data_IF_376250205223
#
_entry.id   IF_376250205223
#
_cell.length_a   1.000
_cell.length_b   1.000
_cell.length_c   1.000
_cell.angle_alpha   90.00
_cell.angle_beta   90.00
_cell.angle_gamma   90.00
#
_symmetry.space_group_name_H-M   'P 1'
#
loop_
_entity.id
_entity.type
_entity.pdbx_description
1 polymer ?
#
# COMPACT_ATOMS: atom_id res chain seq x y z
N UNK A 1 22.23 -4.42 19.04
CA UNK A 1 21.86 -4.53 17.32
C UNK A 1 21.57 -2.89 16.81
N UNK A 2 22.51 -2.75 16.15
CA UNK A 2 22.89 -0.95 15.93
C UNK A 2 21.99 -1.11 15.30
N UNK A 3 20.99 0.39 15.04
CA UNK A 3 20.44 1.35 14.18
C UNK A 3 20.96 1.46 12.88
N UNK A 4 21.16 0.57 12.28
CA UNK A 4 21.24 0.59 10.60
C UNK A 4 20.84 2.45 10.23
N UNK A 5 21.88 3.14 10.21
CA UNK A 5 20.68 4.60 9.69
C UNK A 5 21.28 4.81 8.55
N UNK A 6 20.59 3.85 7.27
CA UNK A 6 20.26 3.58 6.22
C UNK A 6 19.80 5.36 5.44
N UNK A 7 20.37 5.62 4.98
CA UNK A 7 19.92 7.27 4.29
C UNK A 7 19.39 6.57 3.37
N UNK A 8 17.77 6.57 3.67
CA UNK A 8 16.86 6.83 2.61
C UNK A 8 16.57 7.87 1.35
N UNK A 9 16.44 8.15 0.20
CA UNK A 9 16.28 9.22 -0.67
C UNK A 9 14.49 9.03 -0.14
N UNK A 10 14.38 10.41 -0.76
CA UNK A 10 13.51 11.63 -0.96
C UNK A 10 12.41 10.36 -1.20
N UNK A 11 12.86 10.17 -2.76
CA UNK A 11 11.99 9.07 -2.80
C UNK A 11 11.68 7.60 -2.49
N UNK A 12 12.19 7.54 -1.43
CA UNK A 12 12.41 6.13 -1.00
C UNK A 12 11.04 6.88 0.04
N UNK A 13 11.82 7.47 0.76
CA UNK A 13 10.81 7.65 1.88
C UNK A 13 9.32 8.28 2.09
N UNK A 14 9.37 8.92 0.48
CA UNK A 14 8.01 9.84 0.74
C UNK A 14 6.97 9.22 -0.81
N UNK A 15 7.85 8.31 -1.62
CA UNK A 15 7.10 7.48 -2.61
C UNK A 15 6.55 5.62 -2.37
N UNK A 16 8.39 5.29 -2.27
CA UNK A 16 8.00 3.82 -2.08
C UNK A 16 7.67 3.27 -0.63
N UNK A 17 8.43 3.99 0.15
CA UNK A 17 7.45 3.30 1.28
C UNK A 17 6.12 3.21 1.65
N UNK A 18 5.57 4.28 1.42
CA UNK A 18 4.04 5.11 1.60
C UNK A 18 3.20 4.12 0.72
N UNK A 19 3.37 3.85 -0.70
CA UNK A 19 3.29 2.90 -1.54
C UNK A 19 3.00 1.14 -1.42
N UNK A 20 4.33 0.98 -0.22
CA UNK A 20 4.08 -0.34 -0.11
C UNK A 20 2.96 -0.38 1.19
N UNK A 21 2.97 0.46 2.15
CA UNK A 21 2.32 0.64 3.48
C UNK A 21 0.68 0.69 2.32
N UNK A 22 0.54 1.22 1.58
CA UNK A 22 -1.02 1.21 0.75
C UNK A 22 -1.32 -0.30 -0.20
N UNK A 23 -0.35 -0.93 -0.39
CA UNK A 23 -0.75 -2.12 -0.77
C UNK A 23 -0.61 -3.14 0.45
N UNK A 24 0.02 -3.04 1.25
CA UNK A 24 -0.20 -4.12 2.82
C UNK A 24 -1.40 -3.57 3.29
N UNK A 25 -1.81 -1.96 3.48
CA UNK A 25 -3.20 -1.78 4.06
C UNK A 25 -4.63 -2.72 3.27
N UNK A 26 -4.23 -2.48 1.65
CA UNK A 26 -5.29 -3.35 0.80
C UNK A 26 -5.74 -4.98 1.46
N UNK A 27 -4.43 -5.48 1.55
CA UNK A 27 -4.39 -6.86 1.81
C UNK A 27 -4.91 -7.06 3.31
N UNK A 28 -4.88 -6.11 4.93
CA UNK A 28 -5.02 -6.06 5.87
C UNK A 28 -6.89 -5.68 5.03
N UNK A 29 -6.52 -4.46 4.76
CA UNK A 29 -8.81 -4.07 4.41
C UNK A 29 -9.29 -5.07 3.30
N UNK A 30 -8.51 -6.31 2.90
CA UNK A 30 -9.31 -7.12 2.13
C UNK A 30 -11.14 -7.20 1.89
N UNK A 31 -11.71 -7.57 3.10
CA UNK A 31 -12.91 -7.26 2.99
C UNK A 31 -13.55 -6.15 2.56
N UNK A 32 -13.11 -5.26 2.76
CA UNK A 32 -13.39 -3.76 2.61
C UNK A 32 -13.43 -3.45 0.78
N UNK A 33 -12.14 -3.34 0.28
CA UNK A 33 -11.62 -4.22 -1.22
C UNK A 33 -12.85 -4.68 -1.68
N UNK A 34 -13.35 -6.00 -1.36
CA UNK A 34 -14.30 -7.02 -2.24
C UNK A 34 -15.70 -6.09 -1.73
N UNK A 35 -15.97 -5.90 -0.95
CA UNK A 35 -17.07 -5.33 -0.59
C UNK A 35 -17.46 -4.06 -1.70
N UNK A 36 -16.55 -3.16 -1.98
CA UNK A 36 -16.24 -2.26 -2.69
C UNK A 36 -16.39 -2.38 -4.47
N UNK A 37 -15.60 -3.48 -4.45
CA UNK A 37 -15.33 -4.66 -6.11
C UNK A 37 -17.11 -4.71 -6.31
N UNK A 38 -17.31 -5.51 -5.19
CA UNK A 38 -18.99 -6.07 -5.63
C UNK A 38 -19.80 -5.14 -5.73
N UNK A 39 -19.93 -4.00 -4.98
CA UNK A 39 -20.78 -2.75 -5.13
C UNK A 39 -20.24 -2.01 -6.40
N UNK A 40 -19.02 -1.87 -7.38
CA UNK A 40 -18.69 -1.64 -8.06
C UNK A 40 -19.08 -2.29 -9.32
N UNK A 41 -19.11 -3.77 -9.70
CA UNK A 41 -19.78 -4.42 -10.73
C UNK A 41 -21.22 -4.39 -11.11
N UNK A 42 -21.74 -4.59 -9.76
CA UNK A 42 -23.16 -4.11 -9.77
C UNK A 42 -24.02 -3.00 -10.17
N UNK A 43 -23.16 -1.82 -9.56
CA UNK A 43 -23.61 -0.52 -9.73
C UNK A 43 -23.11 0.11 -11.64
N UNK A 44 -22.18 -0.31 -11.96
CA UNK A 44 -22.07 -0.30 -12.90
C UNK A 44 -21.33 1.19 -13.47
N UNK A 45 -21.75 2.20 -14.54
CA UNK A 45 -22.20 3.47 -14.50
C UNK A 45 -22.50 4.53 -13.17
N UNK A 46 -23.32 3.98 -12.19
CA UNK A 46 -23.70 4.86 -11.08
C UNK A 46 -23.22 4.41 -9.82
N UNK A 47 -21.91 3.80 -9.94
CA UNK A 47 -21.06 3.17 -8.99
C UNK A 47 -20.81 4.53 -7.76
N UNK A 48 -19.89 6.01 -8.45
CA UNK A 48 -19.99 6.98 -7.35
C UNK A 48 -20.63 7.61 -6.48
N UNK A 49 -22.21 7.06 -7.01
CA UNK A 49 -23.47 7.44 -5.93
C UNK A 49 -23.85 6.43 -5.42
N UNK A 50 -23.66 4.77 -5.98
CA UNK A 50 -24.38 3.85 -5.04
C UNK A 50 -23.17 3.21 -3.96
N UNK A 51 -22.28 3.25 -4.18
CA UNK A 51 -20.96 2.83 -3.66
C UNK A 51 -20.50 3.72 -2.39
N UNK A 52 -21.15 4.87 -2.19
CA UNK A 52 -20.47 5.74 -1.44
C UNK A 52 -20.32 5.22 0.02
N UNK A 53 -20.93 4.67 0.60
CA UNK A 53 -20.46 3.59 2.30
C UNK A 53 -19.81 3.06 1.81
N UNK A 54 -19.81 1.90 1.10
CA UNK A 54 -18.56 1.14 0.87
C UNK A 54 -17.32 1.61 0.68
N UNK A 55 -17.12 2.84 -0.02
CA UNK A 55 -16.14 3.65 0.06
C UNK A 55 -15.17 4.53 0.80
N UNK A 56 -16.27 4.72 1.27
CA UNK A 56 -16.06 5.42 2.45
C UNK A 56 -15.53 4.74 3.80
N UNK A 57 -16.19 3.43 3.65
CA UNK A 57 -15.53 2.21 4.92
C UNK A 57 -14.25 1.95 4.46
N UNK A 58 -14.12 1.76 2.90
CA UNK A 58 -12.55 1.07 2.67
C UNK A 58 -11.60 2.59 2.86
N UNK A 59 -11.98 3.62 2.61
CA UNK A 59 -10.93 4.66 3.20
C UNK A 59 -11.15 4.77 4.41
N UNK A 60 -11.63 4.95 5.25
CA UNK A 60 -11.81 4.69 6.80
C UNK A 60 -10.67 3.82 7.20
N UNK A 61 -10.66 2.44 6.69
CA UNK A 61 -9.51 1.45 6.76
C UNK A 61 -8.54 1.55 6.31
N UNK A 62 -8.57 2.01 5.06
CA UNK A 62 -7.00 2.52 4.62
C UNK A 62 -6.63 3.37 5.26
N UNK A 63 -7.50 4.81 5.86
CA UNK A 63 -6.46 5.95 6.66
C UNK A 63 -6.13 5.71 8.04
N UNK A 64 -6.78 4.91 8.75
CA UNK A 64 -6.25 4.26 10.02
C UNK A 64 -4.75 3.49 10.08
N UNK A 65 -4.46 2.74 8.96
CA UNK A 65 -3.19 2.14 8.63
C UNK A 65 -2.60 3.26 8.40
N UNK A 66 -2.63 4.14 7.41
CA UNK A 66 -1.76 5.21 6.99
C UNK A 66 -1.38 5.97 7.53
N UNK A 67 -2.49 6.06 8.58
CA UNK A 67 -1.88 7.18 9.98
C UNK A 67 -1.36 6.71 11.48
N UNK A 68 -1.18 4.92 11.00
CA UNK A 68 -0.21 4.47 12.16
C UNK A 68 0.85 4.38 12.20
N UNK A 69 1.35 5.14 12.87
CA UNK A 69 2.89 5.46 13.04
C UNK A 69 4.15 4.12 13.05
N UNK A 70 3.79 2.68 13.80
CA UNK A 70 4.03 1.70 14.30
C UNK A 70 3.97 0.76 12.50
N UNK A 71 2.84 1.19 11.95
CA UNK A 71 2.78 0.47 10.84
C UNK A 71 3.54 0.88 9.58
N UNK A 72 4.16 2.44 9.64
CA UNK A 72 4.91 3.24 9.01
C UNK A 72 6.00 2.55 9.19
N UNK A 73 6.85 2.70 10.30
CA UNK A 73 7.90 2.11 10.98
C UNK A 73 8.15 0.12 10.45
N UNK A 74 7.23 -0.46 10.56
CA UNK A 74 7.47 -2.00 9.98
C UNK A 74 7.80 -1.96 8.63
N UNK A 75 6.65 -1.63 7.63
CA UNK A 75 7.08 -1.02 6.42
C UNK A 75 8.39 -0.72 6.11
N UNK A 76 8.73 0.30 7.09
CA UNK A 76 9.99 1.28 6.81
C UNK A 76 11.38 0.25 6.98
N UNK A 77 11.37 -0.74 7.81
CA UNK A 77 11.83 -1.59 7.79
C UNK A 77 12.31 -2.79 7.32
N UNK A 78 10.95 -3.28 6.76
CA UNK A 78 10.93 -3.82 5.46
C UNK A 78 11.85 -3.83 4.06
N UNK A 79 11.10 -2.28 4.02
CA UNK A 79 11.56 -1.61 2.63
C UNK A 79 13.41 -1.82 2.93
N UNK A 80 13.84 -1.23 4.46
CA UNK A 80 14.99 -1.03 4.11
C UNK A 80 16.15 -2.66 3.55
N UNK A 81 14.76 -4.34 4.75
CA UNK A 81 15.70 -5.35 4.58
C UNK A 81 15.62 -5.51 2.95
N UNK A 82 14.65 -5.05 2.23
CA UNK A 82 14.58 -5.75 1.35
C UNK A 82 15.39 -4.41 0.55
N UNK A 83 15.91 -3.73 0.21
CA UNK A 83 17.30 -2.85 -0.32
C UNK A 83 18.65 -3.49 -0.45
N UNK A 84 19.26 -3.97 1.20
CA UNK A 84 20.08 -4.68 1.63
C UNK A 84 20.13 -5.96 1.17
N UNK A 85 19.13 -6.84 0.49
CA UNK A 85 19.05 -7.64 -0.05
C UNK A 85 19.37 -7.49 -1.26
N UNK A 86 19.05 -6.77 -1.94
CA UNK A 86 19.00 -5.96 -2.96
C UNK A 86 20.55 -5.55 -3.50
N UNK A 87 21.14 -5.35 -2.91
CA UNK A 87 22.75 -4.48 -2.42
C UNK A 87 23.16 -5.70 -2.35
N UNK A 88 23.01 -6.80 -1.46
CA UNK A 88 23.83 -8.08 -1.45
C UNK A 88 23.78 -9.05 -2.18
N UNK A 89 22.56 -9.07 -3.25
CA UNK A 89 22.16 -10.23 -4.54
C UNK A 89 22.22 -9.75 -5.78
N UNK A 90 21.94 -8.26 -5.69
CA UNK A 90 21.55 -8.13 -6.95
C UNK A 90 19.88 -8.47 -7.78
N UNK A 91 19.43 -8.93 -7.14
CA UNK A 91 18.01 -9.59 -7.49
C UNK A 91 17.44 -8.35 -6.83
N UNK A 92 16.36 -8.24 -7.69
CA UNK A 92 15.11 -7.19 -7.15
C UNK A 92 13.76 -8.39 -6.37
N UNK A 93 13.78 -8.41 -5.01
CA UNK A 93 12.57 -8.96 -4.53
C UNK A 93 11.28 -8.95 -5.12
N UNK A 94 11.07 -7.82 -5.94
CA UNK A 94 9.78 -7.29 -6.27
C UNK A 94 10.27 -7.22 -7.54
N UNK A 95 10.66 -7.48 -8.36
CA UNK A 95 10.34 -7.36 -9.93
C UNK A 95 8.85 -6.73 -10.11
N UNK A 96 9.13 -5.37 -10.53
CA UNK A 96 7.93 -4.72 -10.83
C UNK A 96 6.13 -5.59 -10.67
N UNK A 97 5.67 -5.36 -9.71
CA UNK A 97 4.32 -5.56 -9.62
C UNK A 97 4.00 -4.10 -10.40
N UNK A 98 4.33 -4.13 -11.92
CA UNK A 98 3.92 -3.06 -13.03
C UNK A 98 2.59 -2.76 -13.01
N UNK A 99 2.30 -1.56 -13.09
CA UNK A 99 1.25 -0.93 -12.74
C UNK A 99 0.06 -1.34 -12.00
N UNK A 100 -0.31 -0.41 -10.83
CA UNK A 100 -1.48 -0.12 -10.24
C UNK A 100 -2.11 -0.09 -11.55
N UNK A 101 -3.10 -0.74 -12.33
CA UNK A 101 -3.90 0.24 -13.40
C UNK A 101 -4.57 1.40 -12.82
N UNK A 102 -3.93 2.62 -13.30
CA UNK A 102 -3.88 3.66 -13.18
C UNK A 102 -5.59 3.75 -14.18
N UNK A 103 -6.75 3.05 -13.37
CA UNK A 103 -7.97 3.47 -14.12
C UNK A 103 -8.46 4.49 -13.72
N UNK A 104 -8.24 5.51 -15.25
CA UNK A 104 -9.13 6.69 -15.23
C UNK A 104 -10.61 6.51 -15.36
#
# INVERSE_FOLDING_TARGET
>A
MEPQFIKLRHVEKDVLIPKMMREKAKERCAEKVEAFNHCCKDSGFFMVFKCREENAALKECLTLHYKDPVFFEECKQEYIREKLEFERTGIPTKSRKQKLPTSM
#
